data_IF_894689139946
#
_entry.id   IF_894689139946
#
_cell.length_a   1.000
_cell.length_b   1.000
_cell.length_c   1.000
_cell.angle_alpha   90.00
_cell.angle_beta   90.00
_cell.angle_gamma   90.00
#
_symmetry.space_group_name_H-M   'P 1'
#
loop_
_entity.id
_entity.type
_entity.pdbx_description
1 polymer ?
#
# COMPACT_ATOMS: atom_id res chain seq x y z
N UNK A 1 -10.96 -16.49 -8.23
CA UNK A 1 -11.00 -15.61 -9.20
C UNK A 1 -12.55 -14.68 -9.30
N UNK A 2 -12.20 -13.20 -9.45
CA UNK A 2 -12.97 -12.58 -9.24
C UNK A 2 -13.08 -11.58 -10.92
N UNK A 3 -14.22 -11.11 -11.57
CA UNK A 3 -14.61 -10.76 -13.00
C UNK A 3 -12.78 -11.27 -13.71
N UNK A 4 -12.55 -12.39 -14.35
CA UNK A 4 -11.40 -12.47 -14.87
C UNK A 4 -10.19 -12.65 -14.19
N UNK A 5 -10.16 -12.15 -12.83
CA UNK A 5 -8.87 -11.94 -12.00
C UNK A 5 -8.74 -13.02 -10.75
N UNK A 6 -6.77 -13.03 -10.81
CA UNK A 6 -6.97 -14.30 -9.59
C UNK A 6 -5.68 -13.22 -9.06
N UNK A 7 -5.26 -13.93 -7.50
CA UNK A 7 -4.14 -13.36 -6.80
C UNK A 7 -3.52 -14.65 -6.18
N UNK A 8 -2.65 -14.03 -6.10
CA UNK A 8 -1.79 -14.99 -6.00
C UNK A 8 -0.64 -14.52 -4.45
N UNK A 9 -0.53 -14.79 -3.62
CA UNK A 9 -0.09 -14.60 -2.35
C UNK A 9 1.59 -15.44 -2.79
N UNK A 10 2.95 -14.50 -3.19
CA UNK A 10 4.02 -14.97 -3.08
C UNK A 10 4.94 -14.70 -1.68
N UNK A 11 5.44 -15.64 -1.03
CA UNK A 11 6.45 -15.70 0.07
C UNK A 11 7.87 -15.87 -0.62
N UNK A 12 8.23 -14.24 -1.11
CA UNK A 12 9.14 -14.63 -2.00
C UNK A 12 10.81 -14.39 -0.60
N UNK A 13 10.39 -13.56 0.46
CA UNK A 13 10.90 -13.37 1.86
C UNK A 13 11.08 -14.73 2.65
N UNK A 14 11.30 -16.06 2.21
CA UNK A 14 11.44 -16.88 2.96
C UNK A 14 12.74 -17.71 2.43
N UNK A 15 13.83 -16.96 1.90
CA UNK A 15 15.19 -17.22 2.51
C UNK A 15 15.23 -17.01 3.72
N UNK A 16 15.16 -16.03 4.03
CA UNK A 16 15.68 -15.69 5.87
C UNK A 16 14.51 -16.55 6.61
N UNK A 17 13.66 -16.80 6.51
CA UNK A 17 12.40 -18.07 7.32
C UNK A 17 12.77 -19.59 7.02
N UNK A 18 13.45 -19.57 6.49
CA UNK A 18 13.81 -21.05 6.07
C UNK A 18 13.42 -21.96 6.80
N UNK A 19 13.96 -21.75 7.90
CA UNK A 19 14.40 -22.71 9.42
C UNK A 19 12.80 -22.74 10.07
N UNK A 20 12.20 -21.56 10.07
CA UNK A 20 10.96 -21.19 10.87
C UNK A 20 9.77 -22.23 9.49
N UNK A 21 9.99 -22.41 8.62
CA UNK A 21 9.21 -22.72 7.47
C UNK A 21 9.39 -24.11 7.52
N UNK A 22 10.52 -24.53 7.51
CA UNK A 22 10.55 -26.58 8.14
C UNK A 22 10.48 -26.36 9.17
N UNK A 23 10.33 -26.17 10.33
CA UNK A 23 9.74 -26.60 11.50
C UNK A 23 8.49 -26.52 11.36
N UNK A 24 7.58 -25.93 10.45
CA UNK A 24 6.31 -26.13 10.73
C UNK A 24 5.35 -27.05 9.65
N UNK A 25 6.16 -27.26 8.96
CA UNK A 25 6.28 -28.76 8.12
C UNK A 25 7.18 -29.62 7.76
N UNK A 26 7.99 -30.28 8.30
CA UNK A 26 9.32 -30.89 8.33
C UNK A 26 8.99 -31.80 6.91
N UNK A 27 8.00 -32.65 6.83
CA UNK A 27 7.96 -33.33 5.44
C UNK A 27 7.34 -32.70 4.14
N UNK A 28 6.62 -31.60 4.25
CA UNK A 28 6.69 -30.64 2.88
C UNK A 28 7.85 -30.03 2.71
N UNK A 29 8.48 -29.79 3.63
CA UNK A 29 9.52 -28.63 3.20
C UNK A 29 10.74 -29.27 3.15
N UNK A 30 11.08 -30.31 3.68
CA UNK A 30 12.93 -30.84 3.44
C UNK A 30 13.53 -30.46 2.75
N UNK A 31 12.75 -30.34 1.05
CA UNK A 31 13.70 -30.11 -0.05
C UNK A 31 13.76 -28.92 -0.28
N UNK A 32 13.26 -27.65 0.20
CA UNK A 32 12.89 -26.47 0.08
C UNK A 32 14.05 -25.68 0.29
N UNK A 33 15.37 -25.30 -0.60
CA UNK A 33 16.75 -25.22 -0.41
C UNK A 33 16.62 -23.52 -0.88
N UNK A 34 17.58 -22.60 -0.73
CA UNK A 34 18.07 -21.23 -0.64
C UNK A 34 19.53 -21.04 -0.54
N UNK A 35 19.51 -20.02 -1.16
CA UNK A 35 21.15 -19.38 -1.43
C UNK A 35 21.42 -19.10 -0.11
N UNK A 36 22.31 -19.25 0.41
CA UNK A 36 22.92 -19.09 2.02
C UNK A 36 22.56 -17.79 2.17
N UNK A 37 22.33 -17.22 2.99
CA UNK A 37 21.76 -15.82 3.65
C UNK A 37 21.64 -15.58 4.98
N UNK A 38 21.60 -14.28 5.55
CA UNK A 38 21.38 -14.24 7.19
C UNK A 38 20.16 -14.74 6.86
N UNK A 39 19.58 -15.45 8.28
CA UNK A 39 18.53 -15.91 8.61
C UNK A 39 17.77 -15.22 9.83
N UNK A 40 15.93 -15.23 9.71
CA UNK A 40 15.27 -14.72 10.46
C UNK A 40 15.70 -14.50 11.94
N UNK A 41 16.33 -15.44 12.60
CA UNK A 41 16.48 -15.29 14.18
C UNK A 41 17.34 -14.29 14.69
N UNK A 42 17.52 -13.65 13.51
CA UNK A 42 18.60 -12.29 13.77
C UNK A 42 17.23 -10.88 14.00
N UNK A 43 16.16 -11.41 13.43
CA UNK A 43 15.04 -9.83 13.24
C UNK A 43 14.22 -10.49 14.35
N UNK A 44 13.66 -9.19 14.94
CA UNK A 44 13.27 -8.78 16.18
C UNK A 44 11.33 -9.09 15.40
N UNK A 45 10.51 -10.65 16.01
CA UNK A 45 9.30 -10.39 15.78
C UNK A 45 8.85 -9.14 15.94
N UNK A 46 9.08 -8.38 16.84
CA UNK A 46 8.10 -6.75 17.05
C UNK A 46 8.90 -5.60 17.19
N UNK A 47 8.39 -4.49 16.40
CA UNK A 47 8.88 -3.23 15.99
C UNK A 47 8.68 -2.90 17.54
N UNK A 48 10.06 -2.62 18.39
CA UNK A 48 10.05 -1.59 19.82
C UNK A 48 9.25 -0.68 19.84
N UNK A 49 8.74 -0.40 20.40
CA UNK A 49 8.15 0.74 21.00
C UNK A 49 8.91 1.72 22.15
N UNK A 50 9.78 2.50 21.04
CA UNK A 50 10.25 3.62 22.30
C UNK A 50 9.23 4.84 22.90
N UNK A 51 9.95 5.87 23.98
CA UNK A 51 9.11 6.42 24.51
C UNK A 51 9.54 8.08 24.09
N UNK A 52 11.15 7.93 23.81
CA UNK A 52 11.63 9.28 23.66
C UNK A 52 12.40 8.97 22.20
N UNK A 53 11.25 9.30 21.00
CA UNK A 53 11.67 9.05 19.54
C UNK A 53 11.09 10.21 19.17
N UNK A 54 12.19 10.53 18.30
CA UNK A 54 12.72 11.59 17.12
C UNK A 54 12.33 11.02 15.53
N UNK A 55 11.86 11.70 14.75
CA UNK A 55 11.67 11.39 13.37
C UNK A 55 13.36 10.77 13.00
N UNK A 56 14.35 11.25 13.15
CA UNK A 56 15.92 10.88 13.12
C UNK A 56 15.92 9.72 13.41
N UNK A 57 15.58 9.53 14.54
CA UNK A 57 15.76 7.64 15.34
C UNK A 57 14.99 6.91 14.78
N UNK A 58 13.70 6.89 14.34
CA UNK A 58 12.69 6.45 13.49
C UNK A 58 13.04 5.76 12.25
N UNK A 59 13.78 7.09 11.59
CA UNK A 59 14.68 7.06 10.30
C UNK A 59 15.40 6.09 10.13
N UNK A 60 16.29 6.24 11.22
CA UNK A 60 18.05 5.46 11.58
C UNK A 60 17.87 3.77 11.34
N UNK A 61 16.71 3.46 12.49
CA UNK A 61 16.14 2.53 12.72
C UNK A 61 15.23 1.50 11.48
N UNK A 62 14.85 2.53 10.86
CA UNK A 62 14.30 1.51 9.76
C UNK A 62 15.27 1.22 8.65
N UNK A 63 15.78 2.53 8.26
CA UNK A 63 17.33 2.31 7.44
C UNK A 63 18.54 1.02 7.82
N UNK A 64 18.77 1.31 8.91
CA UNK A 64 19.20 -0.26 10.10
C UNK A 64 18.77 -1.70 9.28
N UNK A 65 17.25 -1.66 9.55
CA UNK A 65 16.75 -2.87 9.32
C UNK A 65 16.48 -3.29 8.23
N UNK A 66 16.67 -2.22 7.13
CA UNK A 66 16.74 -2.41 5.69
C UNK A 66 18.40 -2.89 5.00
N UNK A 67 19.24 -2.39 5.43
CA UNK A 67 20.30 -2.85 5.23
C UNK A 67 20.68 -4.02 6.01
N UNK A 68 19.58 -4.67 7.18
CA UNK A 68 20.43 -6.39 7.06
C UNK A 68 19.59 -7.33 6.50
N UNK A 69 17.65 -6.40 6.44
CA UNK A 69 16.87 -7.44 5.54
C UNK A 69 16.92 -7.54 4.46
N UNK A 70 17.47 -6.99 3.59
CA UNK A 70 17.57 -6.95 2.14
C UNK A 70 18.44 -7.97 1.64
N UNK A 71 20.31 -8.10 2.27
CA UNK A 71 20.76 -8.98 1.82
C UNK A 71 20.07 -10.72 2.46
N UNK A 72 19.45 -10.70 3.29
CA UNK A 72 18.47 -11.89 3.38
C UNK A 72 17.59 -12.50 3.33
N UNK A 73 16.81 -12.26 1.47
CA UNK A 73 16.40 -12.17 0.99
C UNK A 73 16.75 -12.08 -0.61
N UNK A 74 18.34 -12.41 -0.72
CA UNK A 74 18.43 -12.22 -1.75
C UNK A 74 17.71 -12.90 -3.13
N UNK A 75 17.48 -13.99 -3.26
CA UNK A 75 16.41 -14.72 -3.81
C UNK A 75 15.06 -13.98 -4.47
N UNK A 76 14.63 -13.02 -3.53
CA UNK A 76 13.33 -12.83 -4.02
C UNK A 76 12.79 -11.91 -4.99
N UNK A 77 13.82 -11.53 -5.75
CA UNK A 77 13.41 -11.29 -7.40
C UNK A 77 12.99 -12.56 -8.40
N UNK A 78 14.24 -13.52 -8.07
CA UNK A 78 14.01 -14.38 -8.78
C UNK A 78 12.46 -15.35 -8.84
N UNK A 79 12.37 -15.78 -7.63
CA UNK A 79 10.72 -16.65 -6.70
C UNK A 79 9.93 -15.94 -7.55
N UNK A 80 9.81 -14.22 -7.75
CA UNK A 80 8.98 -13.73 -8.02
C UNK A 80 8.59 -13.60 -9.36
N UNK A 81 10.11 -13.73 -10.20
CA UNK A 81 9.81 -14.10 -11.80
C UNK A 81 9.37 -15.06 -12.09
N UNK A 82 9.90 -16.80 -11.59
CA UNK A 82 9.63 -17.15 -11.83
C UNK A 82 8.23 -17.70 -11.25
N UNK A 83 7.24 -17.29 -10.36
CA UNK A 83 6.27 -17.33 -10.15
C UNK A 83 5.20 -16.28 -11.11
N UNK A 84 5.93 -15.39 -11.66
CA UNK A 84 5.26 -15.11 -12.86
C UNK A 84 5.08 -15.43 -14.36
N UNK A 85 6.45 -16.58 -14.05
CA UNK A 85 5.98 -17.71 -15.29
C UNK A 85 5.34 -18.44 -15.27
N UNK A 86 5.15 -19.53 -14.20
CA UNK A 86 4.35 -20.19 -13.98
C UNK A 86 2.54 -19.66 -14.06
N UNK A 87 2.28 -18.50 -13.91
CA UNK A 87 1.39 -18.43 -14.03
C UNK A 87 0.81 -17.89 -15.45
N UNK A 88 1.93 -17.23 -16.22
CA UNK A 88 1.67 -17.37 -17.67
C UNK A 88 1.80 -18.35 -18.75
N UNK A 89 2.68 -19.17 -18.01
CA UNK A 89 2.61 -20.90 -18.51
C UNK A 89 2.07 -21.84 -18.43
N UNK A 90 0.71 -21.29 -17.35
CA UNK A 90 -0.64 -22.34 -17.04
C UNK A 90 -0.20 -23.59 -15.91
N UNK A 91 1.28 -23.69 -15.35
CA UNK A 91 1.68 -24.48 -14.32
C UNK A 91 0.65 -24.62 -13.11
N UNK A 92 0.27 -23.46 -12.51
CA UNK A 92 -0.88 -22.96 -11.39
C UNK A 92 -2.12 -23.79 -12.08
N UNK A 93 -2.44 -24.35 -13.14
CA UNK A 93 -3.75 -24.85 -13.27
C UNK A 93 -4.81 -23.85 -13.86
N UNK A 94 -4.17 -22.13 -13.88
CA UNK A 94 -4.63 -21.09 -14.87
C UNK A 94 -3.37 -20.86 -15.91
N UNK A 95 -4.00 -20.15 -16.96
CA UNK A 95 -3.11 -18.67 -17.07
C UNK A 95 -3.82 -17.54 -17.35
N UNK A 96 -2.58 -16.64 -16.70
CA UNK A 96 -2.65 -15.12 -16.87
C UNK A 96 -2.03 -14.38 -18.08
N UNK A 97 -2.92 -13.95 -19.05
CA UNK A 97 -2.44 -12.81 -20.09
C UNK A 97 -1.32 -11.90 -19.48
N UNK A 98 -1.45 -11.35 -18.14
CA UNK A 98 -1.07 -10.13 -17.66
C UNK A 98 -0.83 -10.68 -16.32
N UNK A 99 0.47 -10.20 -15.63
CA UNK A 99 0.62 -10.38 -14.61
C UNK A 99 1.09 -8.47 -13.85
N UNK A 100 0.39 -8.23 -13.06
CA UNK A 100 0.96 -7.53 -11.94
C UNK A 100 1.62 -7.69 -10.64
N UNK A 101 2.95 -7.43 -10.83
CA UNK A 101 3.53 -7.11 -9.26
C UNK A 101 2.81 -5.97 -8.15
N UNK A 102 1.89 -6.55 -7.50
CA UNK A 102 1.93 -5.77 -6.18
C UNK A 102 2.37 -5.93 -4.41
N UNK A 103 2.61 -4.99 -3.76
CA UNK A 103 2.96 -5.29 -2.30
C UNK A 103 2.50 -4.42 -1.26
N UNK A 104 2.47 -4.03 -0.24
CA UNK A 104 2.13 -3.03 0.94
C UNK A 104 2.57 -2.80 1.47
N UNK A 105 3.57 -2.25 2.06
CA UNK A 105 4.82 -2.02 3.24
C UNK A 105 5.95 -3.02 3.05
N UNK A 106 6.23 -3.58 4.13
CA UNK A 106 7.39 -4.21 3.61
C UNK A 106 7.34 -4.82 2.22
N UNK A 107 6.21 -5.68 1.73
CA UNK A 107 6.28 -6.02 0.16
C UNK A 107 6.09 -5.13 -0.81
N UNK A 108 5.56 -4.03 -0.43
CA UNK A 108 5.21 -2.61 -1.53
C UNK A 108 7.39 -2.31 -1.47
N UNK A 109 7.70 -2.54 -0.78
CA UNK A 109 9.01 -2.07 -0.79
C UNK A 109 10.20 -3.18 -1.75
N UNK A 110 9.73 -4.97 -1.52
CA UNK A 110 9.68 -5.70 -2.56
C UNK A 110 9.61 -5.46 -3.97
N UNK A 111 8.01 -4.27 -4.51
CA UNK A 111 7.76 -4.10 -5.38
C UNK A 111 9.14 -3.31 -5.66
N UNK A 112 8.94 -1.78 -5.12
CA UNK A 112 10.25 -1.32 -5.34
C UNK A 112 11.96 -1.68 -5.66
N UNK A 113 11.87 -2.14 -4.70
CA UNK A 113 13.30 -3.16 -4.96
C UNK A 113 13.85 -3.76 -6.48
N UNK A 114 11.88 -4.13 -6.98
CA UNK A 114 12.26 -5.25 -8.10
C UNK A 114 12.70 -4.39 -9.54
N UNK A 115 11.82 -3.42 -8.78
CA UNK A 115 11.95 -1.76 -10.24
C UNK A 115 13.39 -1.76 -10.07
N UNK A 116 13.90 -1.55 -9.08
CA UNK A 116 15.19 -0.72 -8.91
C UNK A 116 16.45 -1.30 -9.20
N UNK A 117 16.25 -2.50 -8.47
CA UNK A 117 17.63 -3.40 -8.91
C UNK A 117 17.61 -4.63 -9.78
N UNK A 118 15.94 -5.33 -10.07
CA UNK A 118 15.67 -6.80 -11.15
C UNK A 118 15.49 -6.08 -11.68
N UNK A 119 15.23 -5.05 -12.39
CA UNK A 119 14.70 -4.73 -14.28
C UNK A 119 15.40 -4.97 -15.21
N UNK A 120 16.44 -6.28 -14.67
CA UNK A 120 17.31 -6.67 -16.29
C UNK A 120 16.78 -8.48 -16.07
N UNK A 121 15.88 -8.53 -15.18
CA UNK A 121 15.28 -9.76 -15.41
C UNK A 121 14.16 -9.76 -16.51
N UNK A 122 14.13 -11.34 -16.89
CA UNK A 122 13.14 -11.64 -17.92
C UNK A 122 12.85 -13.04 -18.03
N UNK A 123 11.87 -13.25 -18.44
CA UNK A 123 11.28 -14.46 -18.79
C UNK A 123 11.80 -15.83 -19.36
N UNK A 124 11.62 -16.89 -19.60
CA UNK A 124 12.70 -17.49 -20.52
C UNK A 124 12.40 -17.86 -22.26
N UNK A 125 11.04 -16.72 -22.54
CA UNK A 125 11.09 -16.25 -23.89
C UNK A 125 11.70 -14.91 -24.19
N UNK A 126 12.33 -14.21 -22.52
CA UNK A 126 12.83 -12.90 -23.11
C UNK A 126 11.74 -11.71 -22.65
N UNK A 127 10.51 -12.27 -22.36
CA UNK A 127 9.85 -11.07 -22.26
C UNK A 127 9.62 -10.67 -20.60
N UNK A 128 9.27 -9.53 -20.46
CA UNK A 128 9.33 -9.24 -19.26
C UNK A 128 8.27 -9.62 -18.09
N UNK A 129 8.53 -9.79 -16.65
CA UNK A 129 7.62 -11.03 -15.83
C UNK A 129 6.63 -9.96 -15.78
N UNK A 130 6.49 -8.62 -15.63
CA UNK A 130 5.29 -8.06 -15.72
C UNK A 130 4.29 -6.79 -16.40
N UNK A 131 4.08 -6.72 -16.58
CA UNK A 131 3.19 -5.73 -17.49
C UNK A 131 3.07 -4.18 -16.52
N UNK A 132 2.90 -4.70 -15.35
CA UNK A 132 2.58 -3.31 -14.53
C UNK A 132 3.17 -3.29 -12.64
N UNK A 133 3.36 -2.57 -11.93
CA UNK A 133 3.46 -2.47 -10.93
C UNK A 133 2.61 -1.60 -9.79
N UNK A 134 2.73 -1.95 -9.00
CA UNK A 134 1.78 -1.00 -7.80
C UNK A 134 2.46 -1.51 -6.59
N UNK A 135 3.27 -0.60 -6.08
CA UNK A 135 4.24 -0.18 -4.82
C UNK A 135 2.96 0.65 -3.73
N UNK A 136 2.67 -0.36 -2.92
CA UNK A 136 1.74 0.32 -2.10
C UNK A 136 2.32 0.73 -0.43
N UNK A 137 1.62 1.63 0.18
CA UNK A 137 2.24 2.06 1.32
C UNK A 137 3.97 1.77 2.00
N UNK A 138 4.52 2.12 0.72
CA UNK A 138 5.55 2.01 0.86
C UNK A 138 6.36 3.12 -0.50
N UNK A 139 7.21 3.95 0.91
CA UNK A 139 8.38 5.15 -0.05
C UNK A 139 9.80 4.91 -0.14
N UNK A 140 10.49 5.67 -0.48
CA UNK A 140 11.80 5.53 -0.37
C UNK A 140 12.23 7.11 -1.75
N UNK A 141 13.40 6.91 -2.46
CA UNK A 141 13.81 7.57 -3.37
C UNK A 141 12.82 7.46 -4.40
N UNK A 142 12.55 8.34 -5.28
CA UNK A 142 11.49 8.12 -6.72
C UNK A 142 12.07 7.43 -7.23
N UNK A 143 11.02 6.51 -7.71
CA UNK A 143 11.18 5.39 -8.52
C UNK A 143 11.79 5.63 -10.01
N UNK A 144 12.58 5.15 -10.64
CA UNK A 144 12.93 5.13 -11.98
C UNK A 144 11.77 4.57 -12.96
N UNK A 145 11.47 4.83 -14.30
CA UNK A 145 10.80 4.17 -15.23
C UNK A 145 11.42 3.23 -15.90
N UNK A 146 10.58 2.07 -15.92
CA UNK A 146 10.35 0.35 -16.21
C UNK A 146 9.91 0.56 -17.50
N UNK A 147 10.97 0.51 -18.63
CA UNK A 147 10.88 0.63 -20.14
C UNK A 147 9.88 -0.64 -20.22
N UNK A 148 8.70 -0.49 -20.77
CA UNK A 148 7.73 -1.55 -21.47
C UNK A 148 6.72 -2.21 -19.77
N UNK A 149 6.57 -1.66 -19.05
CA UNK A 149 5.95 -1.57 -18.10
C UNK A 149 5.46 -0.30 -17.40
N UNK A 150 4.29 -0.25 -16.33
CA UNK A 150 3.41 0.70 -15.68
C UNK A 150 3.37 0.67 -14.62
N UNK A 151 3.55 2.30 -14.34
CA UNK A 151 4.17 2.08 -12.41
C UNK A 151 3.11 2.90 -11.78
N UNK A 152 2.08 2.54 -10.90
CA UNK A 152 1.30 3.00 -10.47
C UNK A 152 1.82 3.21 -8.50
N UNK A 153 2.53 4.08 -7.69
CA UNK A 153 3.03 4.28 -6.91
C UNK A 153 2.04 4.62 -5.65
N UNK A 154 1.13 3.92 -4.71
CA UNK A 154 -0.26 4.59 -4.40
C UNK A 154 0.66 4.44 -2.62
N UNK A 155 0.58 5.63 -1.88
CA UNK A 155 0.88 6.25 -0.57
C UNK A 155 -0.54 6.50 -0.21
N UNK A 156 -0.86 5.88 1.38
CA UNK A 156 -1.48 6.52 2.26
C UNK A 156 -0.96 8.05 3.23
N UNK A 157 -1.31 8.68 3.42
CA UNK A 157 -1.01 10.03 4.54
C UNK A 157 -0.45 8.77 5.64
N UNK A 158 -0.51 8.30 5.95
CA UNK A 158 -0.20 7.45 7.10
C UNK A 158 1.74 7.52 6.89
N UNK A 159 2.02 7.19 5.55
CA UNK A 159 3.41 6.75 5.71
C UNK A 159 4.29 8.12 5.72
N UNK A 160 3.13 9.28 5.84
CA UNK A 160 4.21 10.63 5.97
C UNK A 160 4.60 10.71 7.89
N UNK A 161 6.20 10.32 8.01
CA UNK A 161 6.88 10.59 9.36
C UNK A 161 6.27 11.04 10.59
N UNK A 162 6.01 12.68 9.87
CA UNK A 162 5.17 13.76 10.79
C UNK A 162 3.87 12.85 11.38
N UNK A 163 2.94 11.80 10.77
CA UNK A 163 1.79 11.19 10.71
C UNK A 163 1.98 10.46 12.00
N UNK A 164 3.15 9.39 11.39
CA UNK A 164 3.14 8.29 12.34
C UNK A 164 4.43 8.91 13.64
N UNK A 165 4.89 9.55 13.55
CA UNK A 165 6.01 10.20 15.01
C UNK A 165 5.07 9.33 15.89
N UNK A 166 3.69 9.72 16.05
CA UNK A 166 2.56 10.52 17.46
C UNK A 166 2.61 8.41 17.94
N UNK A 167 2.57 7.72 17.20
CA UNK A 167 2.71 6.46 17.19
C UNK A 167 3.81 5.58 17.41
N UNK A 168 4.82 6.19 17.39
CA UNK A 168 6.18 5.34 17.98
C UNK A 168 6.65 4.49 16.77
N UNK A 169 6.49 4.70 15.07
CA UNK A 169 6.66 3.85 14.45
C UNK A 169 7.43 4.85 13.23
N UNK A 170 7.91 3.89 12.36
CA UNK A 170 8.47 4.83 11.18
C UNK A 170 7.33 4.88 9.92
N UNK A 171 7.64 6.11 9.24
CA UNK A 171 6.90 5.98 7.89
C UNK A 171 7.80 5.38 6.97
N UNK A 172 7.33 4.93 6.01
CA UNK A 172 7.66 4.59 5.01
C UNK A 172 8.29 5.66 4.15
N UNK A 173 7.88 6.78 3.85
CA UNK A 173 8.21 7.90 3.24
C UNK A 173 9.48 8.44 3.61
N UNK A 174 10.26 8.77 2.97
CA UNK A 174 11.71 10.19 3.22
C UNK A 174 11.26 11.26 3.00
N UNK A 175 10.69 12.28 3.93
CA UNK A 175 10.09 14.02 3.37
C UNK A 175 9.15 13.34 1.97
N UNK A 176 9.52 13.65 1.03
CA UNK A 176 8.95 13.67 -0.38
C UNK A 176 9.73 13.12 -1.12
N UNK A 177 10.73 12.46 -0.73
CA UNK A 177 11.78 11.62 -1.76
C UNK A 177 11.12 11.06 -2.95
N UNK A 178 10.07 10.13 -2.38
CA UNK A 178 9.55 9.54 -3.21
C UNK A 178 8.92 10.25 -4.93
N UNK A 179 8.75 11.23 -4.22
CA UNK A 179 7.91 12.44 -5.52
C UNK A 179 9.18 12.62 -7.10
N UNK A 180 8.02 12.37 -7.73
CA UNK A 180 8.55 12.70 -9.12
C UNK A 180 7.67 13.14 -9.85
N UNK A 181 7.74 13.96 -11.51
CA UNK A 181 6.49 14.53 -11.97
C UNK A 181 6.03 12.81 -12.89
N UNK A 182 5.38 13.23 -13.33
CA UNK A 182 4.71 11.95 -14.42
C UNK A 182 5.41 12.04 -15.73
N UNK A 183 5.46 10.89 -15.85
CA UNK A 183 5.99 10.21 -17.29
C UNK A 183 4.64 8.72 -17.88
N UNK A 184 5.45 8.70 -19.14
CA UNK A 184 4.42 7.93 -20.05
C UNK A 184 4.19 6.58 -19.74
N UNK A 185 5.03 6.10 -18.14
CA UNK A 185 4.80 4.56 -17.48
C UNK A 185 5.12 5.13 -16.00
N UNK A 186 4.55 6.50 -15.47
CA UNK A 186 4.91 6.75 -14.06
C UNK A 186 3.06 7.31 -13.47
N UNK A 187 2.76 7.19 -12.72
CA UNK A 187 1.97 7.68 -11.44
C UNK A 187 2.06 7.17 -10.14
N UNK A 188 1.85 8.35 -9.37
CA UNK A 188 2.16 8.68 -7.98
C UNK A 188 0.41 9.35 -7.37
N UNK A 189 -0.11 8.15 -6.61
CA UNK A 189 -1.62 8.63 -5.72
C UNK A 189 -0.88 9.33 -4.16
N UNK A 190 -0.97 9.96 -3.77
CA UNK A 190 -0.95 10.07 -2.25
C UNK A 190 -1.92 10.65 -1.63
N UNK A 191 -2.66 9.86 -0.97
CA UNK A 191 -3.90 9.97 -0.41
C UNK A 191 -4.50 10.13 0.93
N UNK A 192 -5.45 11.64 1.20
CA UNK A 192 -5.74 12.62 2.27
C UNK A 192 -6.59 10.65 2.65
N UNK A 193 -6.22 11.23 4.25
CA UNK A 193 -6.75 10.72 4.73
C UNK A 193 -6.66 8.99 5.32
N UNK A 194 -5.92 8.36 4.64
CA UNK A 194 -5.66 7.00 4.60
C UNK A 194 -4.77 6.30 5.00
N UNK A 195 -5.25 5.25 5.79
CA UNK A 195 -4.60 4.74 7.26
C UNK A 195 -3.42 3.77 6.54
N UNK A 196 -2.39 2.81 7.27
CA UNK A 196 -1.54 2.20 6.72
C UNK A 196 -1.86 0.53 6.28
N UNK A 197 -3.27 0.49 7.04
CA UNK A 197 -4.24 -0.24 7.10
C UNK A 197 -5.90 -0.02 7.56
N UNK A 198 -6.37 -0.84 6.42
CA UNK A 198 -8.15 -0.73 6.42
C UNK A 198 -8.47 -0.86 7.99
N UNK A 199 -9.10 -0.15 8.43
CA UNK A 199 -10.07 -0.58 9.50
C UNK A 199 -11.45 -0.91 9.33
N UNK A 200 -11.96 -1.13 8.49
CA UNK A 200 -13.20 -0.55 7.27
C UNK A 200 -13.88 -2.16 8.01
N UNK A 201 -12.76 -2.95 7.32
CA UNK A 201 -13.50 -4.62 6.57
C UNK A 201 -12.11 -5.63 8.18
N UNK A 202 -11.91 -5.09 8.76
CA UNK A 202 -10.99 -5.54 10.01
C UNK A 202 -11.64 -7.02 9.88
N UNK A 203 -9.87 -8.16 10.02
CA UNK A 203 -10.47 -9.46 10.59
C UNK A 203 -10.79 -9.10 12.14
N UNK A 204 -11.46 -10.35 12.49
CA UNK A 204 -11.48 -10.76 13.83
C UNK A 204 -10.30 -10.49 14.70
N UNK A 205 -9.53 -11.17 14.21
CA UNK A 205 -7.50 -10.98 14.53
C UNK A 205 -7.84 -9.65 14.98
N UNK A 206 -7.51 -8.73 13.91
CA UNK A 206 -7.19 -7.17 14.03
C UNK A 206 -8.02 -6.49 14.94
N UNK A 207 -9.03 -7.50 14.63
CA UNK A 207 -10.39 -6.49 16.00
C UNK A 207 -9.57 -6.62 17.84
N UNK A 208 -9.21 -7.93 18.05
CA UNK A 208 -8.92 -8.62 18.71
C UNK A 208 -7.26 -7.91 19.22
N UNK A 209 -6.61 -7.77 18.28
CA UNK A 209 -5.17 -6.93 18.19
C UNK A 209 -5.51 -5.16 18.44
N UNK A 210 -6.23 -4.52 18.16
CA UNK A 210 -6.65 -3.19 18.38
C UNK A 210 -7.79 -2.76 19.27
N UNK A 211 -8.01 -4.02 20.37
CA UNK A 211 -9.36 -3.70 21.90
C UNK A 211 -8.66 -2.97 22.74
N UNK A 212 -7.17 -3.49 22.76
CA UNK A 212 -6.12 -2.70 23.42
C UNK A 212 -5.84 -1.14 23.31
N UNK A 213 -6.27 -0.81 22.71
CA UNK A 213 -5.87 0.47 22.08
C UNK A 213 -7.18 1.85 22.81
N UNK A 214 -6.49 2.28 23.96
CA UNK A 214 -7.76 3.37 24.42
C UNK A 214 -8.02 4.71 23.07
N UNK A 215 -9.21 4.66 22.80
CA UNK A 215 -9.44 5.54 21.97
C UNK A 215 -10.36 6.80 22.66
N UNK A 216 -9.76 7.00 23.55
CA UNK A 216 -10.64 8.43 24.50
C UNK A 216 -12.11 8.86 23.69
N UNK A 217 -12.83 8.03 23.25
CA UNK A 217 -14.04 8.85 23.23
C UNK A 217 -14.49 8.59 21.37
N UNK A 218 -13.31 8.00 21.11
CA UNK A 218 -13.28 8.11 19.19
C UNK A 218 -13.78 6.78 19.02
N UNK A 219 -13.81 6.34 17.54
CA UNK A 219 -14.03 5.11 16.53
C UNK A 219 -13.23 4.82 15.90
N UNK A 220 -13.57 3.25 15.14
CA UNK A 220 -12.86 3.06 14.07
C UNK A 220 -12.91 3.67 12.97
N UNK A 221 -11.87 4.40 11.84
CA UNK A 221 -12.50 4.46 11.05
C UNK A 221 -13.06 4.08 10.08
N UNK A 222 -14.02 4.22 9.22
CA UNK A 222 -14.58 3.66 7.79
C UNK A 222 -14.07 4.28 6.32
N UNK A 223 -13.17 4.84 6.26
CA UNK A 223 -12.04 5.04 5.55
C UNK A 223 -11.43 3.78 4.33
N UNK A 224 -12.57 3.73 3.58
CA UNK A 224 -12.32 2.70 2.29
C UNK A 224 -10.77 2.68 1.57
N UNK A 225 -10.26 2.15 2.47
CA UNK A 225 -9.02 2.02 1.74
C UNK A 225 -8.99 0.94 0.59
N UNK A 226 -9.91 0.09 0.82
CA UNK A 226 -9.94 -1.57 -0.43
C UNK A 226 -10.47 -0.47 -1.62
N UNK A 227 -11.41 0.55 -1.41
CA UNK A 227 -11.95 0.95 -2.75
C UNK A 227 -11.12 1.63 -3.42
N UNK A 228 -9.92 2.08 -2.93
CA UNK A 228 -8.75 2.61 -3.66
C UNK A 228 -7.67 1.73 -4.14
N UNK A 229 -7.30 0.89 -3.48
CA UNK A 229 -6.93 -0.38 -4.09
C UNK A 229 -7.98 -1.11 -5.36
N UNK A 230 -9.10 -1.23 -5.14
CA UNK A 230 -9.54 -1.77 -6.25
C UNK A 230 -9.47 -0.41 -7.25
N UNK A 231 -9.73 0.70 -7.47
CA UNK A 231 -9.89 2.00 -8.55
C UNK A 231 -8.34 2.00 -9.08
N UNK A 232 -7.47 1.55 -8.57
CA UNK A 232 -5.94 1.89 -8.78
C UNK A 232 -6.03 0.54 -9.78
N UNK A 233 -6.43 -0.65 -8.82
CA UNK A 233 -5.88 -1.99 -9.73
C UNK A 233 -6.43 -2.16 -11.15
N UNK A 234 -7.95 -0.84 -11.17
CA UNK A 234 -8.63 -1.25 -12.71
C UNK A 234 -7.83 -0.33 -13.57
N UNK A 235 -7.51 0.70 -12.55
CA UNK A 235 -6.41 1.55 -13.37
C UNK A 235 -5.61 1.11 -14.39
N UNK A 236 -4.50 0.64 -13.49
CA UNK A 236 -3.64 -0.39 -14.08
C UNK A 236 -3.76 -1.31 -15.08
N UNK A 237 -5.15 -2.13 -14.84
CA UNK A 237 -5.86 -3.24 -15.98
C UNK A 237 -6.20 -2.34 -17.10
N UNK A 238 -6.79 -1.02 -17.21
CA UNK A 238 -6.66 -0.43 -18.44
C UNK A 238 -5.68 -0.09 -19.32
N UNK A 239 -4.55 0.63 -18.06
CA UNK A 239 -3.77 1.23 -18.95
C UNK A 239 -2.45 0.08 -19.97
N UNK A 240 -2.46 -0.94 -18.70
CA UNK A 240 -1.43 -2.24 -19.44
C UNK A 240 -1.87 -3.10 -20.63
N UNK A 241 -3.60 -2.81 -20.92
CA UNK A 241 -4.48 -3.34 -21.87
C UNK A 241 -4.80 -2.47 -22.92
N UNK A 242 -5.39 -0.90 -22.91
CA UNK A 242 -5.32 -0.10 -24.02
C UNK A 242 -4.40 1.15 -24.04
N UNK A 243 -3.31 0.56 -25.13
CA UNK A 243 -2.37 1.54 -25.36
C UNK A 243 -2.92 3.06 -25.39
N UNK A 244 -4.33 3.43 -25.78
CA UNK A 244 -4.69 5.15 -25.41
C UNK A 244 -5.11 5.25 -24.66
N UNK A 245 -5.47 4.58 -23.55
CA UNK A 245 -5.68 5.06 -22.22
C UNK A 245 -4.76 5.31 -21.04
N UNK A 246 -4.74 6.45 -20.61
CA UNK A 246 -3.28 7.24 -19.63
C UNK A 246 -4.56 7.50 -18.26
N UNK A 247 -3.99 6.84 -17.17
CA UNK A 247 -4.42 7.08 -15.84
C UNK A 247 -4.49 8.51 -15.76
N UNK A 248 -5.70 9.41 -14.62
CA UNK A 248 -5.42 10.31 -14.18
C UNK A 248 -3.93 10.70 -13.65
N UNK A 249 -3.52 12.52 -14.03
CA UNK A 249 -2.48 12.52 -13.87
C UNK A 249 -2.04 12.40 -12.11
N UNK A 250 -0.90 12.74 -11.83
CA UNK A 250 -0.77 12.20 -10.65
C UNK A 250 -1.34 13.03 -9.63
N UNK A 251 -1.53 12.71 -7.90
CA UNK A 251 -2.11 13.41 -7.35
C UNK A 251 -1.34 13.43 -5.57
N UNK A 252 -0.84 14.69 -5.16
CA UNK A 252 0.04 14.64 -3.94
C UNK A 252 -0.67 15.13 -2.92
N UNK A 253 -0.53 14.96 -1.74
CA UNK A 253 -0.45 15.63 -0.46
C UNK A 253 0.08 17.07 -0.86
N UNK A 254 -0.55 18.07 0.29
CA UNK A 254 0.27 19.72 -0.02
C UNK A 254 1.26 19.17 1.42
N UNK A 255 2.24 19.88 0.80
CA UNK A 255 3.49 19.53 2.21
C UNK A 255 4.02 21.21 2.34
N UNK A 256 4.53 21.10 3.53
CA UNK A 256 5.16 22.68 4.08
C UNK A 256 6.74 22.53 3.09
N UNK A 257 6.39 23.41 1.80
CA UNK A 257 7.64 23.16 1.04
C UNK A 257 8.18 21.12 0.76
N UNK A 258 9.15 20.99 1.14
CA UNK A 258 10.04 19.79 0.45
C UNK A 258 9.68 18.78 2.07
N UNK A 259 9.46 19.08 2.90
CA UNK A 259 9.43 19.01 4.49
C UNK A 259 8.12 17.49 4.21
N UNK A 260 8.20 16.52 5.49
CA UNK A 260 6.87 15.66 5.62
C UNK A 260 5.78 16.06 6.40
N UNK A 261 5.82 17.74 6.67
CA UNK A 261 4.35 18.46 7.40
C UNK A 261 3.67 18.73 6.34
N UNK A 262 2.35 18.34 6.69
CA UNK A 262 0.91 18.23 5.77
C UNK A 262 0.44 19.04 6.08
N UNK A 263 0.17 19.77 5.25
CA UNK A 263 -0.99 20.91 4.98
C UNK A 263 -2.07 20.78 5.07
N UNK A 264 -2.85 21.10 6.39
CA UNK A 264 -4.06 21.01 6.72
C UNK A 264 -5.43 22.10 6.46
N UNK A 265 -6.88 21.58 6.28
CA UNK A 265 -7.70 22.62 6.16
C UNK A 265 -8.35 22.89 7.55
N UNK A 266 -8.82 23.44 8.19
CA UNK A 266 -9.76 24.15 9.13
C UNK A 266 -10.18 23.09 9.99
N UNK A 267 -10.59 21.75 9.72
CA UNK A 267 -11.15 20.52 10.36
C UNK A 267 -10.01 19.87 10.38
N UNK A 268 -8.81 20.09 9.93
CA UNK A 268 -7.43 19.28 10.11
C UNK A 268 -7.24 18.23 9.28
N UNK A 269 -8.07 17.96 7.97
CA UNK A 269 -7.82 17.00 7.35
C UNK A 269 -6.73 17.22 6.37
N UNK A 270 -6.16 16.32 5.60
CA UNK A 270 -4.85 16.77 4.73
C UNK A 270 -5.92 17.05 3.30
N UNK A 271 -5.02 18.13 2.85
CA UNK A 271 -5.00 19.02 1.51
C UNK A 271 -4.20 18.52 0.59
N UNK A 272 -5.14 18.44 -1.11
CA UNK A 272 -4.48 18.02 -1.92
C UNK A 272 -4.48 16.38 -2.07
N UNK A 273 -3.81 15.81 -2.39
CA UNK A 273 -3.84 14.19 -2.59
C UNK A 273 -4.77 13.95 -3.65
N UNK A 274 -5.11 12.29 -3.27
CA UNK A 274 -6.46 11.46 -3.89
C UNK A 274 -7.49 11.84 -2.63
N UNK A 275 -8.56 12.79 -3.15
CA UNK A 275 -9.42 13.34 -2.01
C UNK A 275 -10.83 12.04 -2.35
N UNK A 276 -11.60 11.70 -0.93
CA UNK A 276 -12.86 11.32 -1.20
C UNK A 276 -13.65 11.36 -0.30
N UNK A 277 -15.04 11.05 -0.76
CA UNK A 277 -15.78 11.18 0.28
C UNK A 277 -15.65 11.83 1.90
N UNK A 278 -14.59 10.90 2.32
CA UNK A 278 -14.29 11.01 3.62
C UNK A 278 -13.47 12.08 4.09
N UNK A 279 -12.84 13.12 2.62
CA UNK A 279 -12.00 14.04 3.06
C UNK A 279 -12.53 15.07 2.43
N UNK A 280 -13.52 15.04 1.29
CA UNK A 280 -14.03 16.30 0.97
C UNK A 280 -15.47 16.65 1.57
N UNK A 281 -16.41 15.82 2.15
CA UNK A 281 -17.32 16.19 3.21
C UNK A 281 -17.00 15.26 4.12
N UNK A 282 -16.17 16.12 5.05
CA UNK A 282 -15.57 15.50 6.16
C UNK A 282 -16.67 16.01 7.28
N UNK A 283 -17.02 14.21 7.77
CA UNK A 283 -18.05 14.14 8.97
C UNK A 283 -17.32 14.61 10.05
N UNK A 284 -15.65 14.75 9.94
CA UNK A 284 -14.66 14.51 10.94
C UNK A 284 -13.32 14.87 10.49
N UNK A 285 -12.64 15.09 11.65
CA UNK A 285 -11.44 15.17 11.43
C UNK A 285 -10.48 13.22 11.22
N UNK A 286 -10.14 13.21 10.23
CA UNK A 286 -9.39 11.63 10.07
C UNK A 286 -8.15 12.05 10.63
N UNK A 287 -7.59 10.75 10.89
CA UNK A 287 -6.55 10.91 11.76
C UNK A 287 -5.70 9.14 11.09
N UNK A 288 -4.55 9.41 10.11
CA UNK A 288 -4.32 8.39 9.31
C UNK A 288 -3.19 7.28 9.98
N UNK A 289 -3.09 7.48 11.55
CA UNK A 289 -2.26 6.47 12.13
C UNK A 289 -2.37 5.93 13.33
N UNK A 290 -2.17 5.09 13.50
CA UNK A 290 -2.91 4.55 14.92
C UNK A 290 -1.33 3.91 15.85
N UNK A 291 -1.31 4.96 17.39
CA UNK A 291 -0.58 4.66 17.94
C UNK A 291 -1.30 3.52 18.97
N UNK A 292 -0.30 2.99 20.19
CA UNK A 292 -0.51 2.10 20.84
C UNK A 292 -1.18 3.35 21.89
N UNK A 293 -2.27 3.90 22.01
CA UNK A 293 -3.13 4.94 22.73
C UNK A 293 -3.43 6.47 22.11
N UNK A 294 -3.84 6.35 20.80
CA UNK A 294 -4.33 7.87 20.16
C UNK A 294 -5.73 7.69 19.21
N UNK A 295 -6.68 8.75 19.08
CA UNK A 295 -7.60 8.28 18.39
C UNK A 295 -8.18 8.86 17.07
N UNK A 296 -9.08 8.19 15.84
CA UNK A 296 -9.43 8.43 14.99
C UNK A 296 -11.17 8.86 15.33
N UNK A 297 -11.36 9.88 14.84
CA UNK A 297 -13.37 10.48 15.48
C UNK A 297 -13.93 10.88 13.95
N UNK A 298 -15.45 10.90 14.63
CA UNK A 298 -16.55 11.18 13.68
C UNK A 298 -17.12 12.32 13.98
N UNK A 299 -17.84 12.78 13.17
CA UNK A 299 -19.68 13.22 13.35
C UNK A 299 -19.77 14.69 12.64
N UNK A 300 -21.13 14.60 12.08
CA UNK A 300 -22.14 14.80 11.22
C UNK A 300 -22.20 15.18 9.48
N UNK A 301 -23.30 14.58 8.90
CA UNK A 301 -24.03 14.26 7.63
C UNK A 301 -24.19 15.57 6.91
N UNK A 302 -23.74 15.84 5.59
CA UNK A 302 -24.05 16.36 4.89
C UNK A 302 -24.53 15.33 3.56
N UNK A 303 -25.52 15.06 3.06
CA UNK A 303 -26.23 13.81 2.36
C UNK A 303 -26.05 14.71 0.80
N UNK A 304 -26.05 15.86 0.81
CA UNK A 304 -26.16 16.58 -0.64
C UNK A 304 -25.05 16.79 -1.26
N UNK A 305 -23.92 17.16 -0.62
CA UNK A 305 -22.35 17.24 -0.37
C UNK A 305 -21.73 15.64 -0.74
N UNK A 306 -22.54 14.46 -0.19
CA UNK A 306 -21.49 13.09 -0.34
C UNK A 306 -22.07 12.93 -1.55
N UNK A 307 -23.48 13.05 -2.07
CA UNK A 307 -23.91 12.65 -3.26
C UNK A 307 -22.83 13.19 -4.34
N UNK A 308 -22.18 14.41 -4.33
CA UNK A 308 -21.35 15.11 -5.63
C UNK A 308 -20.02 14.95 -4.87
N UNK A 309 -19.68 14.65 -3.87
CA UNK A 309 -18.07 14.13 -3.75
C UNK A 309 -18.12 12.17 -4.33
N UNK A 310 -19.07 11.42 -3.88
CA UNK A 310 -19.07 10.45 -4.72
C UNK A 310 -18.97 10.64 -6.22
N UNK A 311 -19.33 11.39 -6.63
CA UNK A 311 -19.36 11.63 -8.39
C UNK A 311 -18.00 12.25 -8.99
N UNK A 312 -17.60 13.29 -8.21
CA UNK A 312 -16.06 13.71 -8.60
C UNK A 312 -15.31 12.52 -8.55
N UNK A 313 -15.08 11.51 -7.37
CA UNK A 313 -14.46 10.68 -7.23
C UNK A 313 -14.66 9.27 -8.46
N UNK A 314 -15.86 9.35 -8.99
CA UNK A 314 -16.18 8.01 -9.89
C UNK A 314 -15.19 8.83 -11.45
N UNK A 315 -15.16 10.36 -11.33
CA UNK A 315 -15.41 11.02 -12.78
C UNK A 315 -13.59 11.25 -12.65
N UNK A 316 -12.70 11.50 -11.29
CA UNK A 316 -11.60 11.37 -11.29
C UNK A 316 -10.82 10.01 -11.25
N UNK A 317 -11.04 8.95 -11.25
CA UNK A 317 -11.05 7.57 -11.83
C UNK A 317 -10.61 7.17 -9.76
N UNK A 318 -10.82 7.32 -9.24
CA UNK A 318 -11.10 6.64 -7.73
C UNK A 318 -11.64 6.17 -7.11
N UNK A 319 -12.54 6.24 -7.49
CA UNK A 319 -14.02 5.21 -7.03
C UNK A 319 -14.96 4.52 -8.08
N UNK A 320 -14.56 3.00 -8.17
CA UNK A 320 -15.32 2.34 -8.69
C UNK A 320 -17.15 2.68 -8.95
N UNK A 321 -18.03 2.19 -9.72
CA UNK A 321 -19.33 2.65 -9.39
C UNK A 321 -19.92 1.87 -8.51
N UNK A 322 -19.68 0.20 -8.88
CA UNK A 322 -19.86 -0.76 -7.51
C UNK A 322 -19.50 -0.36 -5.98
N UNK A 323 -18.59 0.38 -6.10
CA UNK A 323 -18.07 0.68 -4.67
C UNK A 323 -18.29 1.75 -3.92
N UNK A 324 -18.52 3.13 -5.10
CA UNK A 324 -19.52 4.28 -5.18
C UNK A 324 -20.91 3.61 -4.67
N UNK A 325 -21.59 2.93 -5.22
CA UNK A 325 -22.41 2.51 -4.25
C UNK A 325 -22.95 1.84 -2.82
N UNK A 326 -21.82 1.00 -2.94
CA UNK A 326 -21.91 0.74 -1.66
C UNK A 326 -21.90 2.16 -0.02
N UNK A 327 -21.00 2.44 -0.80
CA UNK A 327 -20.83 3.86 0.35
C UNK A 327 -22.14 4.76 0.01
N UNK A 328 -22.50 4.44 -0.99
CA UNK A 328 -23.85 5.40 -0.82
C UNK A 328 -25.42 5.37 -0.15
N UNK A 329 -25.00 3.43 -0.02
CA UNK A 329 -26.25 3.05 0.69
C UNK A 329 -25.86 3.06 2.19
N UNK A 330 -24.45 3.08 2.30
CA UNK A 330 -24.06 3.38 3.62
C UNK A 330 -24.05 4.51 4.58
N UNK A 331 -23.86 5.61 3.20
CA UNK A 331 -23.77 6.97 3.65
C UNK A 331 -24.47 7.76 3.56
N UNK A 332 -25.38 7.88 2.84
CA UNK A 332 -26.92 8.31 2.32
C UNK A 332 -28.02 7.37 2.66
N UNK A 333 -28.13 6.62 2.74
CA UNK A 333 -29.47 5.76 2.96
C UNK A 333 -29.63 5.21 4.03
N UNK A 334 -28.56 4.63 5.28
CA UNK A 334 -28.81 3.96 6.62
C UNK A 334 -28.50 4.37 7.42
N UNK A 335 -27.85 5.84 7.90
CA UNK A 335 -28.10 6.74 8.55
C UNK A 335 -29.36 7.07 9.33
N UNK A 336 -29.75 6.58 10.24
CA UNK A 336 -31.25 6.59 11.54
C UNK A 336 -30.37 7.94 12.60
N UNK A 337 -31.42 9.10 12.30
CA UNK A 337 -31.46 9.82 13.39
C UNK A 337 -31.43 9.53 14.75
#
# INVERSE_FOLDING_TARGET
MRNGHAWIEIDSQAPSAIGKIKSADPERYKNMTFIPGPISDHFADNIPFVTEITKESLRAAYDEFKKEWWPATLQSPEIIAAASYALRSGQLGLRADRVVLSGLSQTGGVTRRFITHSSHLRLPDGELPFEGFIPCQSGGEALPDFPGSAIIELLGESEFQSVRLSCGVSGQMNETKHRRPDSEGFRLYEVAGMAHRESRYASQTDLKRWSVADLKGAEWSTFANSFIYHAVFDLMEKWTKDPLFTPPPSAILKTVGDSDEIVRDFHGNALGGVRTIHTDVPLARLIAATPKGRPNWYWAIYRQRAGQALRECIDAGFLLDADAETLRRETVEKVSF
#
